data_IF_374758731299
#
_entry.id   IF_374758731299
#
_cell.length_a   1.000
_cell.length_b   1.000
_cell.length_c   1.000
_cell.angle_alpha   90.00
_cell.angle_beta   90.00
_cell.angle_gamma   90.00
#
_symmetry.space_group_name_H-M   'P 1'
#
loop_
_entity.id
_entity.type
_entity.pdbx_description
1 polymer ?
#
# COMPACT_ATOMS: atom_id res chain seq x y z
N UNK A 1 0.14 -8.60 15.78
CA UNK A 1 -0.70 -7.67 14.76
C UNK A 1 0.01 -7.49 13.37
N UNK A 2 0.77 -7.46 13.08
CA UNK A 2 1.67 -7.42 12.09
C UNK A 2 0.91 -8.49 10.80
N UNK A 3 0.94 -9.97 11.35
CA UNK A 3 1.05 -11.54 10.66
C UNK A 3 -0.50 -11.61 10.48
N UNK A 4 -1.24 -11.06 11.64
CA UNK A 4 -3.14 -11.38 11.44
C UNK A 4 -3.44 -10.14 10.44
N UNK A 5 -2.77 -8.77 10.44
CA UNK A 5 -3.34 -8.20 9.10
C UNK A 5 -2.96 -8.94 7.72
N UNK A 6 -1.71 -8.42 7.89
CA UNK A 6 -1.54 -9.55 6.40
C UNK A 6 -2.24 -10.84 6.34
N UNK A 7 -2.54 -11.70 7.19
CA UNK A 7 -3.26 -12.87 6.75
C UNK A 7 -4.80 -11.98 6.04
N UNK A 8 -5.02 -11.04 7.22
CA UNK A 8 -6.90 -10.76 6.68
C UNK A 8 -6.76 -10.13 5.36
N UNK A 9 -5.71 -9.37 4.81
CA UNK A 9 -5.24 -8.94 3.25
C UNK A 9 -5.33 -10.16 2.36
N UNK A 10 -4.66 -11.30 2.42
CA UNK A 10 -4.26 -12.48 1.45
C UNK A 10 -5.57 -13.31 1.87
N UNK A 11 -6.29 -13.33 2.63
CA UNK A 11 -7.60 -13.96 2.94
C UNK A 11 -8.80 -13.26 1.55
N UNK A 12 -8.49 -11.72 1.86
CA UNK A 12 -9.38 -10.67 0.91
C UNK A 12 -8.74 -11.41 -0.85
N UNK A 13 -7.50 -10.98 -1.24
CA UNK A 13 -6.85 -11.41 -1.68
C UNK A 13 -7.68 -13.09 -3.05
N UNK A 14 -7.46 -13.99 -1.78
CA UNK A 14 -8.41 -15.05 -2.26
C UNK A 14 -9.46 -15.43 -2.55
N UNK A 15 -10.16 -14.54 -1.86
CA UNK A 15 -11.45 -13.98 -1.72
C UNK A 15 -12.07 -13.64 -3.31
N UNK A 16 -10.96 -12.89 -3.76
CA UNK A 16 -11.23 -12.16 -4.84
C UNK A 16 -10.53 -13.01 -6.28
N UNK A 17 -9.64 -13.58 -5.80
CA UNK A 17 -9.30 -14.43 -7.31
C UNK A 17 -9.62 -15.90 -7.37
N UNK A 18 -10.35 -16.18 -6.25
CA UNK A 18 -11.39 -17.16 -6.52
C UNK A 18 -13.11 -16.60 -6.90
N UNK A 19 -13.24 -16.03 -6.60
CA UNK A 19 -14.42 -15.33 -6.67
C UNK A 19 -15.37 -16.05 -5.50
N UNK A 20 -15.37 -15.88 -4.65
CA UNK A 20 -16.02 -16.33 -3.90
C UNK A 20 -16.22 -14.65 -2.60
N UNK A 21 -17.64 -14.64 -2.75
CA UNK A 21 -17.97 -13.69 -2.06
C UNK A 21 -18.16 -13.27 -1.04
N UNK A 22 -18.71 -14.60 -0.17
CA UNK A 22 -18.83 -14.29 1.33
C UNK A 22 -17.28 -14.10 2.11
N UNK A 23 -16.16 -15.09 1.39
CA UNK A 23 -14.97 -14.89 2.24
C UNK A 23 -14.47 -13.16 1.93
N UNK A 24 -15.08 -12.24 0.86
CA UNK A 24 -14.46 -11.49 0.72
C UNK A 24 -15.60 -9.97 2.02
N UNK A 25 -16.97 -10.32 1.99
CA UNK A 25 -17.43 -9.85 3.18
C UNK A 25 -16.43 -9.78 4.30
N UNK A 26 -15.89 -10.88 4.88
CA UNK A 26 -15.66 -11.16 6.16
C UNK A 26 -14.49 -10.46 6.43
N UNK A 27 -13.57 -10.65 5.49
CA UNK A 27 -12.14 -10.50 4.97
C UNK A 27 -12.18 -8.87 4.84
N UNK A 28 -13.24 -7.92 4.08
CA UNK A 28 -13.17 -6.69 4.19
C UNK A 28 -13.59 -6.08 5.82
N UNK A 29 -14.53 -7.04 6.51
CA UNK A 29 -15.04 -6.33 7.92
C UNK A 29 -13.16 -6.80 8.76
N UNK A 30 -12.96 -7.95 8.43
CA UNK A 30 -11.67 -8.44 9.62
C UNK A 30 -10.53 -6.61 9.23
N UNK A 31 -10.70 -6.78 7.95
CA UNK A 31 -9.48 -5.23 7.32
C UNK A 31 -10.25 -4.14 7.89
N UNK A 32 -11.23 -3.94 8.39
CA UNK A 32 -11.74 -2.43 8.73
C UNK A 32 -10.86 -1.12 9.70
N UNK A 33 -10.75 -2.25 10.47
CA UNK A 33 -9.84 -1.17 11.36
C UNK A 33 -8.66 -1.00 11.22
N UNK A 34 -8.12 -1.46 10.55
CA UNK A 34 -7.04 -1.49 9.76
C UNK A 34 -6.82 -0.01 8.98
N UNK A 35 -8.03 0.38 8.19
CA UNK A 35 -8.10 1.67 7.62
C UNK A 35 -7.98 2.61 8.81
N UNK A 36 -8.87 2.64 10.08
CA UNK A 36 -8.60 3.87 11.10
C UNK A 36 -7.37 3.86 11.56
N UNK A 37 -6.62 2.43 12.10
CA UNK A 37 -5.25 2.55 12.79
C UNK A 37 -4.19 3.18 11.68
N UNK A 38 -4.46 3.09 10.31
CA UNK A 38 -3.19 3.63 9.30
C UNK A 38 -4.28 4.83 8.86
N UNK A 39 -5.13 5.87 9.69
CA UNK A 39 -5.87 6.95 9.05
C UNK A 39 -5.90 7.04 7.87
N UNK A 40 -6.60 6.39 7.18
CA UNK A 40 -7.14 6.24 5.98
C UNK A 40 -8.46 6.25 5.53
N UNK A 41 -8.85 7.63 5.69
CA UNK A 41 -9.92 8.54 6.18
C UNK A 41 -10.77 8.42 4.74
N UNK A 42 -10.55 7.81 3.22
CA UNK A 42 -11.53 7.36 2.25
C UNK A 42 -12.00 5.88 2.67
N UNK A 43 -10.70 5.24 2.90
CA UNK A 43 -11.54 3.95 3.19
C UNK A 43 -12.00 3.57 4.72
N UNK A 44 -11.45 4.37 5.93
CA UNK A 44 -12.35 4.33 6.86
C UNK A 44 -13.43 5.05 7.09
N UNK A 45 -14.20 5.77 6.03
CA UNK A 45 -15.72 5.93 5.84
C UNK A 45 -16.44 5.64 4.67
N UNK A 46 -15.60 4.94 3.80
CA UNK A 46 -16.24 4.52 2.50
C UNK A 46 -16.74 2.85 2.83
N UNK A 47 -15.45 1.96 3.38
CA UNK A 47 -15.50 0.83 3.71
C UNK A 47 -16.82 0.37 4.60
N UNK A 48 -17.28 1.09 5.36
CA UNK A 48 -18.48 0.73 6.26
C UNK A 48 -19.58 0.55 5.33
N UNK A 49 -19.68 2.04 4.71
CA UNK A 49 -20.74 2.00 3.92
C UNK A 49 -21.02 0.21 3.01
N UNK A 50 -20.12 0.79 2.18
CA UNK A 50 -19.72 -0.81 1.04
C UNK A 50 -19.95 -2.00 1.77
N UNK A 51 -19.50 -2.19 2.54
CA UNK A 51 -19.90 -3.36 3.74
C UNK A 51 -21.74 -3.76 4.04
N UNK A 52 -22.06 -2.35 4.58
CA UNK A 52 -23.77 -2.51 4.52
C UNK A 52 -24.70 -3.41 3.69
N UNK A 53 -23.45 -2.14 2.14
CA UNK A 53 -24.67 -2.27 1.25
C UNK A 53 -24.73 -3.74 0.38
N UNK A 54 -23.59 -4.15 0.55
CA UNK A 54 -22.94 -5.74 -0.05
C UNK A 54 -23.71 -6.79 1.13
N UNK A 55 -23.89 -6.36 2.09
CA UNK A 55 -25.22 -7.23 3.06
C UNK A 55 -26.29 -7.22 3.13
N UNK A 56 -27.02 -6.28 2.32
CA UNK A 56 -28.39 -5.48 1.75
C UNK A 56 -28.34 -5.75 0.77
N UNK A 57 -27.88 -6.65 -0.04
CA UNK A 57 -28.04 -6.23 -1.68
C UNK A 57 -29.57 -7.51 -1.81
N UNK A 58 -29.96 -6.96 -2.87
CA UNK A 58 -31.42 -7.93 -3.44
C UNK A 58 -30.85 -9.26 -3.34
N UNK A 59 -31.89 -10.43 -3.17
CA UNK A 59 -31.85 -11.67 -2.96
C UNK A 59 -31.28 -12.25 -4.53
N UNK A 60 -31.67 -11.60 -5.31
CA UNK A 60 -31.83 -11.86 -6.97
C UNK A 60 -30.01 -11.38 -7.45
N UNK A 61 -29.60 -10.41 -6.61
CA UNK A 61 -27.92 -9.91 -7.14
C UNK A 61 -27.09 -10.41 -6.00
N UNK A 62 -27.22 -11.05 -4.54
CA UNK A 62 -26.57 -11.70 -3.96
C UNK A 62 -26.27 -13.05 -4.21
N UNK A 63 -27.50 -13.63 -4.95
CA UNK A 63 -27.47 -14.95 -5.46
C UNK A 63 -26.21 -15.26 -6.66
N UNK A 64 -26.24 -14.30 -7.71
CA UNK A 64 -25.42 -14.06 -8.71
C UNK A 64 -24.37 -13.83 -8.31
N UNK A 65 -24.06 -13.27 -7.36
CA UNK A 65 -22.41 -12.66 -6.65
C UNK A 65 -22.11 -13.68 -5.97
N UNK A 66 -22.62 -14.81 -5.47
CA UNK A 66 -22.09 -15.97 -4.73
C UNK A 66 -21.99 -17.41 -5.48
N UNK A 67 -22.85 -17.45 -6.82
CA UNK A 67 -22.63 -18.21 -7.83
C UNK A 67 -21.58 -17.45 -8.95
N UNK A 68 -21.78 -16.73 -9.69
CA UNK A 68 -20.63 -16.51 -10.78
C UNK A 68 -20.67 -15.06 -11.38
N UNK A 69 -20.84 -13.83 -10.52
CA UNK A 69 -20.42 -12.30 -10.75
C UNK A 69 -19.32 -11.64 -10.28
N UNK A 70 -19.27 -12.20 -9.14
CA UNK A 70 -18.36 -11.65 -7.91
C UNK A 70 -17.17 -11.11 -8.56
N UNK A 71 -16.43 -12.24 -8.92
CA UNK A 71 -14.97 -11.82 -9.88
C UNK A 71 -15.36 -12.31 -11.34
N UNK A 72 -14.55 -11.69 -12.06
CA UNK A 72 -14.42 -11.91 -13.39
C UNK A 72 -13.46 -12.85 -13.85
N UNK A 73 -13.66 -13.47 -14.99
CA UNK A 73 -12.45 -14.38 -15.07
C UNK A 73 -12.42 -15.09 -17.03
N UNK A 74 -10.66 -14.43 -17.29
CA UNK A 74 -10.44 -14.55 -18.73
C UNK A 74 -10.64 -15.68 -19.12
N UNK A 75 -10.28 -16.77 -18.32
CA UNK A 75 -9.79 -18.38 -18.56
C UNK A 75 -10.25 -19.35 -17.78
N UNK A 76 -10.61 -20.45 -18.18
CA UNK A 76 -11.15 -21.32 -16.90
C UNK A 76 -9.80 -21.72 -16.19
N UNK A 77 -10.15 -22.05 -14.96
CA UNK A 77 -9.46 -22.24 -13.74
C UNK A 77 -9.75 -21.83 -12.49
N UNK A 78 -8.84 -21.95 -11.59
CA UNK A 78 -9.07 -21.48 -9.85
C UNK A 78 -7.93 -19.96 -10.08
N UNK A 79 -7.86 -19.64 -8.93
CA UNK A 79 -6.84 -18.48 -8.51
C UNK A 79 -6.70 -17.66 -9.35
N UNK A 80 -7.78 -17.30 -10.74
CA UNK A 80 -7.05 -16.40 -11.72
C UNK A 80 -8.48 -14.93 -11.85
N UNK A 81 -9.37 -15.16 -11.03
CA UNK A 81 -10.24 -14.16 -10.89
C UNK A 81 -9.53 -12.55 -10.97
N UNK A 82 -10.47 -11.44 -11.50
CA UNK A 82 -9.89 -10.11 -11.19
C UNK A 82 -11.59 -9.29 -11.01
N UNK A 83 -11.14 -8.21 -10.56
CA UNK A 83 -11.95 -7.54 -10.40
C UNK A 83 -12.30 -6.67 -11.92
N UNK A 84 -13.49 -6.25 -11.66
CA UNK A 84 -15.06 -5.86 -12.92
C UNK A 84 -14.21 -4.87 -13.20
N UNK A 85 -13.14 -3.95 -12.76
CA UNK A 85 -12.49 -2.82 -13.06
C UNK A 85 -11.39 -3.02 -13.67
N UNK A 86 -10.40 -4.12 -13.45
CA UNK A 86 -9.35 -4.61 -13.88
C UNK A 86 -9.46 -5.28 -15.06
N UNK A 87 -10.58 -5.99 -14.93
CA UNK A 87 -10.90 -7.09 -16.02
C UNK A 87 -11.09 -6.13 -17.22
N UNK A 88 -11.81 -4.73 -17.13
CA UNK A 88 -12.82 -3.89 -18.08
C UNK A 88 -11.31 -3.14 -18.68
N UNK A 89 -10.41 -3.00 -17.85
CA UNK A 89 -9.37 -2.29 -18.38
C UNK A 89 -8.30 -3.22 -19.24
N UNK A 90 -8.05 -4.28 -19.25
CA UNK A 90 -7.45 -5.53 -19.69
C UNK A 90 -8.06 -6.34 -21.14
N UNK A 91 -9.21 -5.92 -21.18
CA UNK A 91 -10.29 -6.28 -22.28
C UNK A 91 -10.26 -4.86 -22.93
N UNK A 92 -11.78 -3.90 -22.69
CA UNK A 92 -12.27 -2.97 -23.43
C UNK A 92 -11.28 -1.74 -23.86
N UNK A 93 -10.60 -0.92 -22.75
CA UNK A 93 -10.09 -0.27 -22.43
C UNK A 93 -8.65 -0.56 -23.14
N UNK A 94 -7.96 -1.63 -22.50
CA UNK A 94 -6.78 -1.91 -23.36
C UNK A 94 -6.58 -1.96 -24.71
N UNK A 95 -7.50 -1.73 -25.52
CA UNK A 95 -7.37 -1.42 -26.92
C UNK A 95 -7.67 0.27 -27.10
N UNK A 96 -8.29 1.30 -26.29
CA UNK A 96 -8.60 2.04 -25.85
C UNK A 96 -7.18 3.14 -25.67
N UNK A 97 -6.49 2.75 -24.76
CA UNK A 97 -4.84 3.07 -24.64
C UNK A 97 -4.38 2.77 -25.68
N UNK A 98 -3.05 3.92 -26.05
CA UNK A 98 -1.99 3.84 -27.17
C UNK A 98 -1.30 4.91 -27.25
N UNK A 99 -0.02 4.91 -27.52
CA UNK A 99 1.03 6.02 -27.54
C UNK A 99 0.32 7.08 -28.49
N UNK A 100 0.46 8.31 -27.44
CA UNK A 100 -0.26 9.46 -28.62
C UNK A 100 -1.68 9.80 -27.66
N UNK A 101 -2.37 8.96 -26.54
CA UNK A 101 -3.98 9.20 -25.97
C UNK A 101 -4.64 9.93 -27.49
N UNK A 102 -5.70 10.97 -26.20
CA UNK A 102 -6.72 11.67 -27.12
C UNK A 102 -5.54 13.05 -27.19
N UNK A 103 -5.27 13.56 -28.11
CA UNK A 103 -4.12 14.80 -28.54
C UNK A 103 -4.51 15.58 -29.65
N UNK A 104 -4.45 16.70 -28.99
CA UNK A 104 -5.00 17.54 -30.13
C UNK A 104 -6.44 17.47 -30.98
N UNK A 105 -6.97 17.12 -32.21
CA UNK A 105 -7.83 17.18 -33.38
C UNK A 105 -8.98 15.66 -33.25
N UNK A 106 -8.82 14.92 -32.16
CA UNK A 106 -9.39 14.13 -31.30
C UNK A 106 -10.09 14.98 -30.37
N UNK A 107 -10.09 16.15 -29.44
CA UNK A 107 -11.06 16.40 -27.98
C UNK A 107 -12.42 17.05 -29.67
N UNK A 108 -12.59 17.12 -30.35
CA UNK A 108 -13.55 17.05 -31.07
C UNK A 108 -14.87 15.94 -30.39
N UNK A 109 -15.73 15.98 -29.70
CA UNK A 109 -16.96 15.63 -29.38
C UNK A 109 -16.97 14.41 -30.46
N UNK A 110 -17.31 14.45 -31.26
CA UNK A 110 -17.90 13.68 -32.66
C UNK A 110 -16.83 12.52 -33.09
N UNK A 111 -15.63 13.34 -32.64
CA UNK A 111 -14.33 12.24 -33.14
C UNK A 111 -14.28 11.31 -31.80
N UNK A 112 -14.69 11.92 -30.67
CA UNK A 112 -14.40 11.23 -29.54
C UNK A 112 -15.37 10.55 -28.97
N UNK A 113 -16.42 10.24 -29.40
CA UNK A 113 -17.54 9.37 -29.38
C UNK A 113 -17.33 8.52 -30.26
N UNK A 114 -16.90 8.29 -31.86
CA UNK A 114 -16.57 7.35 -32.78
C UNK A 114 -15.50 6.80 -32.03
N UNK A 115 -14.47 7.39 -31.35
CA UNK A 115 -13.22 6.64 -31.00
C UNK A 115 -13.56 6.15 -30.08
N UNK A 116 -14.63 6.38 -29.02
CA UNK A 116 -15.19 5.47 -27.84
C UNK A 116 -15.46 3.88 -28.75
N UNK A 117 -16.38 4.20 -29.56
CA UNK A 117 -17.71 3.39 -30.19
C UNK A 117 -16.86 2.21 -30.49
N UNK A 118 -15.68 2.73 -31.37
CA UNK A 118 -15.05 2.13 -32.63
C UNK A 118 -13.91 1.29 -31.90
N UNK A 119 -13.19 1.99 -31.14
CA UNK A 119 -11.57 1.85 -30.95
C UNK A 119 -11.31 0.29 -30.05
N UNK A 120 -12.25 -0.47 -29.52
CA UNK A 120 -12.33 -1.85 -29.09
C UNK A 120 -12.41 -2.60 -30.49
N UNK A 121 -13.53 -2.69 -31.33
CA UNK A 121 -13.55 -3.27 -32.69
C UNK A 121 -12.28 -2.85 -33.31
N UNK A 122 -11.29 -2.26 -33.95
CA UNK A 122 -10.46 -1.82 -34.45
C UNK A 122 -9.27 -2.94 -34.00
N UNK A 123 -9.40 -2.60 -32.78
CA UNK A 123 -8.16 -3.15 -31.49
C UNK A 123 -8.13 -4.64 -31.64
N UNK A 124 -9.72 -5.19 -31.84
CA UNK A 124 -9.77 -6.73 -32.01
C UNK A 124 -9.36 -7.07 -33.97
N UNK A 125 -9.64 -6.09 -34.83
CA UNK A 125 -8.75 -5.76 -36.13
C UNK A 125 -7.38 -6.29 -36.10
N UNK A 126 -6.95 -5.33 -35.68
CA UNK A 126 -5.45 -5.37 -35.10
C UNK A 126 -4.85 -6.74 -34.58
N UNK A 127 -5.09 -7.02 -33.49
CA UNK A 127 -4.79 -9.07 -32.82
C UNK A 127 -5.22 -9.67 -33.85
N UNK A 128 -6.45 -9.50 -34.48
CA UNK A 128 -6.94 -10.92 -34.95
C UNK A 128 -5.50 -10.97 -36.54
N UNK A 129 -5.47 -9.34 -36.95
CA UNK A 129 -4.33 -9.69 -38.47
C UNK A 129 -2.93 -9.66 -37.35
N UNK A 130 -2.74 -9.45 -36.63
CA UNK A 130 -1.37 -9.97 -35.89
C UNK A 130 -1.03 -11.24 -35.43
N UNK A 131 -2.11 -11.83 -35.20
CA UNK A 131 -1.60 -13.45 -35.10
C UNK A 131 -1.85 -13.93 -36.19
N UNK A 132 -2.33 -13.44 -37.57
CA UNK A 132 -2.34 -13.95 -38.81
C UNK A 132 -1.02 -13.57 -39.47
N UNK A 133 -0.02 -12.92 -39.35
CA UNK A 133 0.64 -12.42 -39.50
C UNK A 133 2.11 -13.41 -39.33
N UNK A 134 1.98 -14.10 -38.62
CA UNK A 134 2.95 -15.19 -37.93
C UNK A 134 3.85 -14.40 -36.68
N UNK A 135 3.41 -13.23 -37.14
CA UNK A 135 4.98 -12.41 -35.83
C UNK A 135 4.34 -12.35 -34.55
N UNK A 136 3.48 -13.55 -34.01
CA UNK A 136 3.54 -13.93 -32.52
C UNK A 136 3.08 -15.10 -32.37
N UNK A 137 3.91 -16.13 -31.66
CA UNK A 137 3.61 -17.36 -31.98
C UNK A 137 3.43 -17.83 -29.85
N UNK A 138 2.42 -18.93 -29.99
CA UNK A 138 1.34 -18.98 -28.78
C UNK A 138 2.45 -18.82 -27.39
N UNK A 139 3.59 -19.06 -27.70
CA UNK A 139 4.43 -19.42 -26.65
C UNK A 139 5.59 -18.43 -26.28
N UNK A 140 4.98 -17.38 -26.73
CA UNK A 140 5.43 -15.52 -26.20
C UNK A 140 4.48 -15.05 -24.99
N UNK A 141 3.81 -15.96 -24.40
CA UNK A 141 3.06 -15.75 -23.20
C UNK A 141 3.54 -15.96 -21.78
N UNK A 142 4.98 -16.16 -21.76
CA UNK A 142 5.78 -16.53 -20.64
C UNK A 142 5.99 -15.35 -19.76
N UNK A 143 5.27 -15.37 -18.96
CA UNK A 143 5.32 -13.69 -17.51
C UNK A 143 6.76 -14.03 -17.76
N UNK A 144 7.44 -12.52 -18.07
CA UNK A 144 8.71 -12.25 -17.55
C UNK A 144 9.60 -12.64 -16.02
N UNK A 145 8.70 -12.61 -15.29
CA UNK A 145 8.76 -13.65 -13.86
C UNK A 145 8.87 -15.21 -13.97
N UNK A 146 8.58 -15.59 -15.10
CA UNK A 146 8.43 -17.37 -15.17
C UNK A 146 9.57 -18.06 -15.49
N UNK A 147 10.29 -16.43 -15.99
CA UNK A 147 11.47 -16.93 -16.81
C UNK A 147 12.59 -17.78 -15.96
N UNK A 148 13.66 -18.74 -16.79
CA UNK A 148 14.41 -19.52 -15.61
C UNK A 148 15.60 -18.52 -14.58
N UNK A 149 15.80 -17.42 -15.33
CA UNK A 149 17.09 -16.19 -14.58
C UNK A 149 15.99 -15.69 -13.42
N UNK A 150 14.70 -15.37 -13.74
CA UNK A 150 13.90 -14.54 -12.74
C UNK A 150 13.59 -15.90 -11.41
N UNK A 151 13.39 -17.07 -11.81
CA UNK A 151 13.13 -18.12 -11.11
C UNK A 151 14.26 -18.00 -9.78
N UNK A 152 15.24 -18.12 -10.86
CA UNK A 152 16.86 -18.58 -9.77
C UNK A 152 16.75 -17.64 -8.99
N UNK A 153 16.97 -16.34 -9.11
CA UNK A 153 17.46 -14.97 -8.90
C UNK A 153 16.03 -15.18 -7.16
N UNK A 154 14.94 -14.91 -7.57
CA UNK A 154 13.51 -14.98 -6.66
C UNK A 154 14.35 -16.48 -5.69
N UNK A 155 14.20 -17.66 -5.72
CA UNK A 155 15.08 -18.53 -5.27
C UNK A 155 16.36 -18.39 -4.17
N UNK A 156 17.42 -17.55 -4.99
CA UNK A 156 18.17 -17.10 -4.22
C UNK A 156 17.81 -15.94 -3.00
N UNK A 157 16.79 -14.70 -3.64
CA UNK A 157 16.30 -14.01 -2.53
C UNK A 157 15.56 -14.54 -1.05
N UNK A 158 15.07 -15.53 -1.64
CA UNK A 158 14.22 -16.53 -0.35
C UNK A 158 15.30 -16.65 0.47
N UNK A 159 16.66 -17.61 -0.14
CA UNK A 159 17.43 -18.11 0.74
C UNK A 159 18.33 -17.10 1.66
N UNK A 160 18.57 -15.90 0.91
CA UNK A 160 19.11 -14.50 1.75
C UNK A 160 18.47 -13.83 2.75
N UNK A 161 16.71 -14.40 2.46
CA UNK A 161 16.14 -13.75 3.62
C UNK A 161 16.02 -14.34 4.65
N UNK A 162 15.70 -15.94 4.29
CA UNK A 162 15.64 -17.46 5.51
C UNK A 162 17.13 -16.81 6.21
N UNK A 163 18.07 -16.93 5.36
CA UNK A 163 19.54 -17.00 6.39
C UNK A 163 19.80 -15.69 6.99
N UNK A 164 19.16 -14.06 6.71
CA UNK A 164 19.24 -13.11 7.78
C UNK A 164 18.45 -13.15 8.35
N UNK A 165 17.27 -13.72 8.71
CA UNK A 165 16.66 -13.81 9.78
C UNK A 165 16.82 -14.89 10.52
N UNK A 166 17.65 -15.62 10.42
CA UNK A 166 18.10 -16.94 11.03
C UNK A 166 19.53 -16.38 11.41
N UNK A 167 20.72 -15.83 11.20
CA UNK A 167 21.63 -15.43 11.34
C UNK A 167 22.21 -14.22 12.25
N UNK A 168 21.56 -13.06 11.38
CA UNK A 168 21.38 -11.85 11.89
C UNK A 168 20.12 -10.82 12.64
N UNK A 169 18.86 -11.84 12.75
CA UNK A 169 17.66 -10.71 12.99
C UNK A 169 17.62 -11.56 14.14
N UNK A 170 16.71 -10.64 14.75
CA UNK A 170 15.45 -11.32 16.13
C UNK A 170 14.72 -12.24 15.22
N UNK A 171 14.57 -13.72 15.48
CA UNK A 171 14.10 -14.73 14.63
C UNK A 171 12.98 -14.59 15.04
N UNK A 172 11.55 -13.68 13.92
CA UNK A 172 10.29 -13.46 14.54
C UNK A 172 9.14 -15.16 14.44
N UNK A 173 9.65 -16.22 14.22
CA UNK A 173 9.31 -17.28 14.23
C UNK A 173 9.72 -18.30 15.38
N UNK A 174 10.92 -17.93 16.01
CA UNK A 174 11.68 -18.65 17.36
C UNK A 174 10.30 -18.06 18.50
N UNK A 175 9.55 -18.85 18.64
CA UNK A 175 8.40 -18.48 19.80
C UNK A 175 8.89 -18.81 20.94
N UNK A 176 9.86 -19.69 21.31
CA UNK A 176 10.73 -19.84 22.55
C UNK A 176 11.50 -18.72 22.85
N UNK A 177 12.38 -18.20 22.14
CA UNK A 177 13.59 -17.37 21.92
C UNK A 177 13.28 -16.32 22.27
N UNK A 178 11.59 -15.89 21.50
CA UNK A 178 11.19 -14.86 21.63
C UNK A 178 11.00 -13.90 22.81
N UNK A 179 11.75 -11.86 22.51
CA UNK A 179 11.50 -11.14 23.27
C UNK A 179 10.05 -11.09 23.95
N UNK A 180 9.59 -10.62 25.27
CA UNK A 180 8.60 -10.07 25.63
C UNK A 180 8.13 -8.85 24.97
N UNK A 181 9.11 -7.97 24.47
CA UNK A 181 9.08 -6.89 23.94
C UNK A 181 8.68 -6.94 22.50
N UNK A 182 7.87 -5.94 22.07
CA UNK A 182 7.60 -6.19 20.74
C UNK A 182 9.05 -5.66 19.79
N UNK A 183 9.29 -5.87 19.53
CA UNK A 183 10.40 -5.99 17.98
C UNK A 183 10.28 -5.64 16.74
N UNK A 184 10.93 -4.59 16.02
CA UNK A 184 10.50 -4.43 14.41
C UNK A 184 11.31 -5.14 13.76
N UNK A 185 10.73 -5.71 12.99
CA UNK A 185 11.42 -7.32 12.09
C UNK A 185 12.39 -6.59 11.19
N UNK A 186 11.97 -5.23 10.54
CA UNK A 186 13.32 -4.44 9.84
C UNK A 186 14.83 -4.09 10.35
N UNK A 187 14.33 -3.56 11.71
CA UNK A 187 15.40 -3.11 12.40
C UNK A 187 16.46 -3.29 13.41
N UNK A 188 15.07 -4.66 14.02
CA UNK A 188 15.69 -4.92 15.46
C UNK A 188 15.08 -4.36 16.64
N UNK A 189 14.59 -3.47 16.31
CA UNK A 189 14.46 -2.09 17.63
C UNK A 189 13.30 -2.42 18.35
N UNK A 190 13.87 -2.99 19.65
CA UNK A 190 12.69 -3.10 20.44
C UNK A 190 11.98 -1.92 21.14
N UNK A 191 10.54 -1.94 21.49
CA UNK A 191 8.89 -1.15 21.48
C UNK A 191 9.25 -0.69 22.72
N UNK A 192 9.37 0.92 23.51
CA UNK A 192 8.92 1.47 25.01
C UNK A 192 7.98 0.47 24.63
N UNK A 193 7.71 1.16 26.32
CA UNK A 193 5.97 0.24 26.71
C UNK A 193 5.27 0.93 26.38
N UNK A 194 4.91 2.30 25.82
CA UNK A 194 3.95 3.27 25.42
C UNK A 194 3.65 2.52 24.43
N UNK A 195 4.43 2.50 23.25
CA UNK A 195 4.65 2.27 21.55
C UNK A 195 4.14 0.76 21.68
N UNK A 196 4.64 0.05 22.86
CA UNK A 196 3.71 -1.22 22.54
C UNK A 196 2.43 -1.60 23.46
N UNK A 197 2.44 -0.90 24.39
CA UNK A 197 0.81 -0.98 24.16
C UNK A 197 -0.45 -0.22 23.43
N UNK A 198 0.23 0.84 22.68
CA UNK A 198 -0.48 1.27 21.52
C UNK A 198 -0.74 0.46 20.60
N UNK A 199 0.17 -0.38 20.11
CA UNK A 199 0.13 -1.51 19.13
C UNK A 199 -0.80 -2.65 19.45
N UNK A 200 -0.37 -2.97 20.60
CA UNK A 200 -0.85 -4.37 20.89
C UNK A 200 -2.62 -4.14 21.25
N UNK A 201 -3.28 -2.76 21.55
CA UNK A 201 -4.41 -2.69 21.48
C UNK A 201 -5.01 -2.05 20.44
N UNK A 202 -4.29 -1.86 19.36
CA UNK A 202 -4.46 -0.92 17.83
C UNK A 202 -5.95 -1.24 17.62
N UNK A 203 -6.27 -2.46 17.32
CA UNK A 203 -7.15 -3.02 16.64
C UNK A 203 -8.34 -2.86 17.74
N UNK A 204 -8.19 -2.92 19.01
CA UNK A 204 -9.39 -2.98 19.75
C UNK A 204 -9.41 -1.10 19.41
N UNK A 205 -8.52 -0.48 20.28
CA UNK A 205 -8.48 1.09 20.11
C UNK A 205 -9.62 1.70 18.58
N UNK A 206 -9.34 1.07 17.80
CA UNK A 206 -9.74 0.62 16.41
C UNK A 206 -11.35 0.80 16.34
N UNK A 207 -11.61 -0.47 16.63
CA UNK A 207 -12.70 -1.39 16.43
C UNK A 207 -13.86 -0.34 17.79
N UNK A 208 -13.46 0.32 19.17
CA UNK A 208 -14.23 1.67 19.27
C UNK A 208 -14.17 2.92 18.85
N UNK A 209 -13.24 3.04 17.71
CA UNK A 209 -13.38 4.28 17.05
C UNK A 209 -14.51 3.89 15.77
N UNK A 210 -14.00 2.91 15.59
CA UNK A 210 -15.68 2.03 14.50
C UNK A 210 -17.30 2.52 14.49
N UNK A 211 -17.05 1.75 15.75
CA UNK A 211 -18.71 1.68 16.54
C UNK A 211 -18.73 3.31 16.56
N UNK A 212 -17.80 4.04 17.19
CA UNK A 212 -18.77 6.08 17.88
C UNK A 212 -18.66 6.63 16.16
N UNK A 213 -17.89 5.50 15.34
CA UNK A 213 -18.31 6.46 13.41
C UNK A 213 -20.13 6.15 13.41
N UNK A 214 -19.83 4.68 13.09
CA UNK A 214 -21.29 4.12 13.19
C UNK A 214 -22.59 4.81 13.97
N UNK A 215 -22.76 4.86 15.25
CA UNK A 215 -23.65 5.41 15.68
C UNK A 215 -23.61 6.84 15.05
N UNK A 216 -22.62 7.64 15.31
CA UNK A 216 -22.41 9.17 14.92
C UNK A 216 -23.10 9.57 13.77
N UNK A 217 -22.71 8.84 12.59
CA UNK A 217 -22.74 9.29 10.88
C UNK A 217 -23.53 8.61 10.40
N UNK A 218 -23.69 7.11 10.48
CA UNK A 218 -24.52 5.95 9.84
C UNK A 218 -25.92 5.17 10.17
N UNK A 219 -26.43 5.70 12.10
CA UNK A 219 -27.39 5.11 12.42
C UNK A 219 -28.57 6.17 11.85
N UNK A 220 -29.71 5.67 12.26
CA UNK A 220 -30.62 7.07 12.40
C UNK A 220 -31.39 8.26 12.82
N UNK A 221 -30.45 7.97 13.96
CA UNK A 221 -30.42 9.49 14.93
C UNK A 221 -28.90 9.94 14.57
N UNK A 222 -28.68 10.18 13.38
CA UNK A 222 -27.01 11.01 13.23
C UNK A 222 -26.91 12.10 14.11
N UNK A 223 -25.54 12.34 14.67
CA UNK A 223 -25.51 13.40 15.26
C UNK A 223 -24.32 14.46 15.04
N UNK A 224 -23.62 13.59 14.04
CA UNK A 224 -22.95 14.18 12.77
C UNK A 224 -22.95 13.88 11.16
N UNK A 225 -22.52 14.94 10.35
CA UNK A 225 -22.71 14.84 9.04
C UNK A 225 -21.32 13.60 8.83
N UNK A 226 -21.69 12.47 8.00
CA UNK A 226 -21.17 11.41 6.89
C UNK A 226 -20.05 12.42 6.36
N UNK A 227 -20.23 13.64 6.00
CA UNK A 227 -19.12 14.04 5.45
C UNK A 227 -18.26 14.82 6.22
N UNK A 228 -18.12 14.70 7.41
CA UNK A 228 -17.61 15.38 8.96
C UNK A 228 -15.95 14.88 9.13
N UNK A 229 -15.27 15.39 9.60
CA UNK A 229 -13.86 14.82 9.72
C UNK A 229 -14.15 13.50 10.84
N UNK A 230 -13.30 12.81 10.24
CA UNK A 230 -12.91 11.49 11.15
C UNK A 230 -12.12 11.88 12.00
N UNK A 231 -11.92 11.49 13.68
CA UNK A 231 -10.87 11.59 14.44
C UNK A 231 -10.03 10.67 13.92
N UNK A 232 -8.58 10.85 14.24
CA UNK A 232 -7.22 9.91 14.32
C UNK A 232 -7.18 9.67 14.82
N UNK A 233 -7.04 8.18 14.72
CA UNK A 233 -6.32 6.95 15.50
C UNK A 233 -5.53 7.35 17.05
N UNK A 234 -4.24 8.11 16.47
CA UNK A 234 -3.18 8.55 17.52
C UNK A 234 -2.63 7.18 17.67
N UNK A 235 -2.60 6.22 17.03
CA UNK A 235 -1.58 4.80 17.59
C UNK A 235 -0.06 5.19 17.23
N UNK A 236 0.32 5.19 18.48
CA UNK A 236 1.95 5.06 18.63
C UNK A 236 2.58 4.02 17.72
N UNK A 237 3.76 4.61 16.91
CA UNK A 237 4.63 3.69 16.34
C UNK A 237 5.71 3.54 16.81
N UNK A 238 6.80 2.47 16.10
CA UNK A 238 8.45 2.76 16.39
C UNK A 238 8.95 4.14 15.52
N UNK A 239 8.23 4.70 14.75
CA UNK A 239 8.71 6.08 14.16
C UNK A 239 8.13 7.65 15.75
N UNK A 240 7.66 7.06 16.92
CA UNK A 240 7.03 7.97 17.64
C UNK A 240 8.16 7.53 18.83
N UNK A 241 9.31 6.55 18.77
CA UNK A 241 10.60 6.28 19.33
C UNK A 241 12.09 7.53 19.14
N UNK A 242 11.74 8.22 18.30
CA UNK A 242 12.66 8.49 17.18
C UNK A 242 12.53 9.96 18.22
N UNK A 243 14.19 10.10 18.60
CA UNK A 243 14.45 11.53 19.64
C UNK A 243 14.18 12.68 18.82
N UNK A 244 13.26 13.52 19.20
CA UNK A 244 12.60 14.81 18.65
C UNK A 244 13.45 15.42 19.42
N UNK A 245 14.63 16.71 18.57
CA UNK A 245 15.24 17.97 18.98
C UNK A 245 14.66 19.41 19.05
N UNK A 246 14.64 19.73 20.10
CA UNK A 246 13.93 21.29 20.18
C UNK A 246 15.12 22.64 19.69
N UNK A 247 14.42 22.54 18.70
CA UNK A 247 15.07 23.90 18.02
C UNK A 247 14.59 25.20 18.20
N UNK A 248 15.31 26.32 18.12
CA UNK A 248 14.52 26.90 19.06
C UNK A 248 15.06 28.20 17.87
N UNK A 249 13.51 28.60 17.41
CA UNK A 249 13.53 29.58 15.99
C UNK A 249 14.28 30.87 16.00
N UNK A 250 14.33 31.59 15.07
CA UNK A 250 14.68 33.06 15.31
C UNK A 250 13.13 34.07 15.59
N UNK A 251 12.34 33.68 15.45
CA UNK A 251 10.92 34.62 16.35
C UNK A 251 10.97 33.76 17.32
N UNK A 252 11.32 33.40 18.36
CA UNK A 252 11.10 32.97 19.49
C UNK A 252 10.43 31.34 19.83
N UNK A 253 10.25 31.20 18.74
CA UNK A 253 9.10 29.98 18.85
C UNK A 253 10.12 28.66 18.89
N UNK A 254 9.86 27.18 19.91
CA UNK A 254 10.75 26.12 19.81
C UNK A 254 9.77 25.13 19.06
N UNK A 255 10.26 25.01 18.13
CA UNK A 255 10.24 23.96 16.74
C UNK A 255 10.11 22.64 17.10
N UNK A 256 9.59 21.36 17.55
CA UNK A 256 10.29 20.15 17.53
C UNK A 256 9.79 19.73 16.52
N UNK A 257 10.94 18.85 16.43
CA UNK A 257 11.48 18.47 15.32
C UNK A 257 12.38 17.23 14.95
N UNK A 258 11.98 15.87 13.60
CA UNK A 258 13.23 14.96 13.70
C UNK A 258 14.68 15.49 12.77
N UNK A 259 15.66 15.87 13.64
CA UNK A 259 16.50 16.28 12.41
C UNK A 259 16.81 14.97 11.43
N UNK A 260 16.59 14.93 10.20
CA UNK A 260 16.95 14.33 9.19
C UNK A 260 19.00 15.03 9.31
N UNK A 261 19.55 14.12 9.15
CA UNK A 261 21.12 14.43 9.14
C UNK A 261 21.25 14.30 7.57
N UNK A 262 20.52 13.71 6.79
CA UNK A 262 21.17 14.09 5.12
C UNK A 262 20.59 15.51 4.81
N UNK A 263 19.52 16.28 5.35
CA UNK A 263 19.00 17.12 5.20
C UNK A 263 19.31 18.77 5.65
N UNK A 264 20.36 18.18 6.88
CA UNK A 264 21.55 19.31 7.67
C UNK A 264 22.28 18.99 6.49
N UNK A 265 23.21 18.15 5.84
CA UNK A 265 24.03 17.88 4.96
C UNK A 265 23.96 19.00 3.80
N UNK A 266 22.66 18.82 3.12
CA UNK A 266 22.23 19.37 1.90
C UNK A 266 22.72 20.85 2.25
N UNK A 267 21.92 21.39 3.53
CA UNK A 267 21.83 22.83 4.39
C UNK A 267 22.60 22.88 4.06
N UNK A 268 23.47 22.50 4.89
CA UNK A 268 25.74 22.54 5.07
C UNK A 268 26.12 22.93 3.83
N UNK A 269 25.87 22.20 2.83
CA UNK A 269 26.40 22.25 1.16
C UNK A 269 25.81 23.21 1.36
N UNK A 270 24.53 24.13 0.62
CA UNK A 270 24.02 25.19 0.40
C UNK A 270 24.53 26.43 1.23
N UNK A 271 24.87 26.44 2.47
CA UNK A 271 25.38 27.35 2.97
C UNK A 271 27.09 27.88 2.70
N UNK A 272 27.85 26.75 1.66
CA UNK A 272 29.16 27.05 1.57
C UNK A 272 29.35 27.31 0.53
N UNK A 273 28.19 27.53 -0.45
CA UNK A 273 28.11 27.85 -1.60
C UNK A 273 27.49 29.76 -1.80
N UNK A 274 26.86 29.76 -0.11
CA UNK A 274 26.62 31.02 -0.15
C UNK A 274 27.15 32.18 0.78
N UNK A 275 28.03 31.39 1.48
CA UNK A 275 29.05 32.39 3.07
C UNK A 275 30.43 31.92 2.60
N UNK A 276 31.42 32.91 2.60
CA UNK A 276 32.34 32.96 2.09
C UNK A 276 33.27 32.96 3.52
N UNK A 277 32.57 32.70 4.10
CA UNK A 277 32.91 32.15 5.60
C UNK A 277 32.89 30.66 5.80
N UNK A 278 32.76 29.89 5.72
CA UNK A 278 32.29 28.31 5.75
C UNK A 278 32.82 27.81 4.40
N UNK A 279 33.91 27.57 4.20
CA UNK A 279 34.65 26.63 3.08
C UNK A 279 33.89 24.93 3.63
N UNK A 280 34.09 24.23 2.49
CA UNK A 280 33.90 23.08 2.51
C UNK A 280 34.60 21.86 3.10
N UNK A 281 35.66 22.17 3.26
CA UNK A 281 37.13 21.46 3.84
C UNK A 281 36.49 21.70 5.40
N UNK A 282 35.97 22.72 6.16
CA UNK A 282 35.45 22.82 7.56
C UNK A 282 34.35 22.16 7.59
N UNK A 283 33.31 22.19 6.89
CA UNK A 283 32.02 21.57 6.62
C UNK A 283 32.11 20.22 6.91
N UNK A 284 33.15 19.49 5.74
CA UNK A 284 33.37 18.29 6.25
C UNK A 284 34.27 17.32 7.28
N UNK A 285 35.10 18.38 8.33
CA UNK A 285 35.19 18.15 9.16
C UNK A 285 34.83 17.75 10.65
N UNK A 286 33.54 17.73 10.03
CA UNK A 286 32.37 17.71 11.58
C UNK A 286 31.46 16.65 11.24
N UNK A 287 31.43 15.67 11.69
CA UNK A 287 30.16 14.66 11.90
C UNK A 287 28.77 15.23 12.04
N UNK A 288 27.81 15.20 10.66
CA UNK A 288 26.62 15.55 10.69
C UNK A 288 25.99 14.63 11.53
N UNK A 289 26.04 13.58 11.42
CA UNK A 289 25.04 12.72 12.85
C UNK A 289 26.30 11.69 13.02
N UNK A 290 25.08 10.91 14.33
CA UNK A 290 26.14 10.30 14.38
C UNK A 290 26.46 8.80 14.24
N UNK A 291 25.85 8.27 13.07
CA UNK A 291 25.88 7.40 11.78
C UNK A 291 26.36 8.01 10.13
N UNK A 292 27.03 7.73 9.61
CA UNK A 292 27.42 8.44 8.35
C UNK A 292 25.87 8.02 7.42
N UNK A 293 24.98 9.06 7.12
CA UNK A 293 23.86 9.08 6.63
C UNK A 293 23.99 8.48 4.82
N UNK A 294 25.28 8.43 4.32
CA UNK A 294 25.15 7.94 3.02
C UNK A 294 25.49 6.49 3.17
N UNK A 295 25.59 6.03 4.22
CA UNK A 295 25.66 4.60 4.25
C UNK A 295 24.38 4.08 5.76
N UNK A 296 24.44 4.70 6.12
CA UNK A 296 22.74 4.25 6.74
C UNK A 296 21.86 4.92 6.85
N UNK A 297 21.02 4.68 7.11
CA UNK A 297 19.62 5.72 7.72
C UNK A 297 19.32 6.04 9.06
N UNK A 298 18.39 6.68 9.50
CA UNK A 298 18.36 7.39 10.63
C UNK A 298 17.95 6.24 11.62
N UNK A 299 17.40 4.66 11.29
CA UNK A 299 17.02 4.06 12.52
C UNK A 299 18.55 3.07 12.18
N UNK A 300 19.35 3.13 11.90
CA UNK A 300 20.55 2.87 11.62
C UNK A 300 20.64 1.55 10.87
N UNK A 301 19.83 1.04 10.07
CA UNK A 301 20.49 0.27 8.66
C UNK A 301 20.82 0.85 7.62
N UNK A 302 21.78 0.02 6.71
CA UNK A 302 22.55 0.39 6.35
C UNK A 302 21.84 0.63 4.43
N UNK A 303 22.14 1.99 4.08
CA UNK A 303 21.71 1.91 2.54
C UNK A 303 21.99 1.37 1.69
N UNK A 304 21.57 0.28 0.85
CA UNK A 304 21.94 -0.33 -0.21
C UNK A 304 22.42 0.59 -0.99
#
# INVERSE_FOLDING_TARGET
MFLNSVSSMLQNIRAERNGISPLHLSSIRAMLPLFFVTNRNNYSRWTPVYHLDMLNLHAEVEARFNNEFFAMFQKAGSFNGVWSHMATEKSIIKYSKGNGGIVGLTRKKSALIRCNVTRHIVGHFSVAMKMRSGLVTADDNTHDESRPPSMKRDEQQVIDLISHLQETMVNPFDIQHHPSELVNISTGLKASKEVQESLLNAIDTCTAMIKKFFDSALSAGMSRSFYGPIQRSNIKTFSDMNKKTKLKCRSGETVQGNINPELIFCRALALTKCRDDVPVEKLLSFPIGPISTSLFHDDGTMRK
#
